data_IF_050632328962
#
_entry.id   IF_050632328962
#
_cell.length_a   1.000
_cell.length_b   1.000
_cell.length_c   1.000
_cell.angle_alpha   90.00
_cell.angle_beta   90.00
_cell.angle_gamma   90.00
#
_symmetry.space_group_name_H-M   'P 1'
#
loop_
_entity.id
_entity.type
_entity.pdbx_description
1 polymer ?
#
# COMPACT_ATOMS: atom_id res chain seq x y z
N UNK A 1 -3.52 16.46 -2.69
CA UNK A 1 -3.39 18.12 -3.63
C UNK A 1 -5.57 18.34 -3.44
N UNK A 2 -6.18 17.18 -3.75
CA UNK A 2 -7.50 17.13 -3.56
C UNK A 2 -8.05 18.19 -1.94
N UNK A 3 -7.49 17.05 -1.28
CA UNK A 3 -7.66 17.40 0.60
C UNK A 3 -6.44 18.82 0.76
N UNK A 4 -5.73 18.89 0.46
CA UNK A 4 -5.02 20.23 0.50
C UNK A 4 -5.39 21.44 0.30
N UNK A 5 -5.99 20.86 -1.27
CA UNK A 5 -6.84 22.44 -1.82
C UNK A 5 -5.30 23.31 -2.27
N UNK A 6 -4.54 23.30 -2.49
CA UNK A 6 -3.06 23.45 -2.89
C UNK A 6 -1.82 22.81 -3.15
N UNK A 7 -0.97 23.27 -3.74
CA UNK A 7 0.17 23.08 -4.07
C UNK A 7 1.69 23.30 -3.09
N UNK A 8 1.13 23.93 -2.36
CA UNK A 8 2.13 24.92 -1.23
C UNK A 8 2.72 23.76 -0.23
N UNK A 9 3.78 23.66 -0.09
CA UNK A 9 4.20 22.64 1.05
C UNK A 9 3.69 22.01 2.10
N UNK A 10 3.41 23.52 2.94
CA UNK A 10 2.85 23.24 4.42
C UNK A 10 1.44 22.63 4.20
N UNK A 11 0.98 23.03 3.52
CA UNK A 11 -0.44 22.73 3.15
C UNK A 11 -0.65 21.00 3.01
N UNK A 12 0.30 20.88 1.66
CA UNK A 12 0.54 19.17 1.40
C UNK A 12 0.46 18.54 2.68
N UNK A 13 2.08 18.94 3.42
CA UNK A 13 2.10 17.74 4.59
C UNK A 13 1.13 17.69 5.41
N UNK A 14 0.96 19.18 5.91
CA UNK A 14 -0.71 18.65 6.89
C UNK A 14 -2.39 17.65 6.66
N UNK A 15 -1.87 18.06 5.27
CA UNK A 15 -3.34 16.87 4.25
C UNK A 15 -2.71 15.57 4.65
N UNK A 16 -1.66 15.68 4.22
CA UNK A 16 -1.08 13.66 4.36
C UNK A 16 -0.34 13.31 5.73
N UNK A 17 -0.62 14.15 6.76
CA UNK A 17 -0.48 13.53 7.71
C UNK A 17 -1.41 12.50 8.06
N UNK A 18 -1.83 11.50 8.60
CA UNK A 18 -2.85 10.74 8.91
C UNK A 18 -4.09 10.69 7.68
N UNK A 19 -3.60 11.26 6.44
CA UNK A 19 -4.58 10.67 5.47
C UNK A 19 -4.80 9.15 5.06
N UNK A 20 -6.01 8.78 4.73
CA UNK A 20 -6.67 7.58 4.32
C UNK A 20 -6.84 7.52 3.37
N UNK A 21 -6.53 6.60 2.06
CA UNK A 21 -6.80 6.69 0.44
C UNK A 21 -7.15 5.09 0.38
N UNK A 22 -8.29 4.71 -0.60
CA UNK A 22 -8.89 3.72 -1.06
C UNK A 22 -8.07 3.29 -2.09
N UNK A 23 -7.62 1.80 -2.00
CA UNK A 23 -6.02 1.56 -2.79
C UNK A 23 -6.44 0.16 -3.23
N UNK A 24 -6.66 -0.75 -4.23
CA UNK A 24 -6.61 -1.62 -5.02
C UNK A 24 -6.31 -3.13 -3.81
N UNK A 25 -5.37 -3.01 -2.72
CA UNK A 25 -4.69 -3.46 -1.35
C UNK A 25 -5.61 -3.15 -0.48
N UNK A 26 -6.89 -2.74 -0.30
CA UNK A 26 -7.20 -2.18 0.66
C UNK A 26 -7.55 -0.62 1.24
N UNK A 27 -7.24 -0.23 2.23
CA UNK A 27 -7.30 1.54 2.81
C UNK A 27 -5.82 1.15 3.33
N UNK A 28 -5.54 2.12 3.27
CA UNK A 28 -3.71 2.65 3.22
C UNK A 28 -4.17 4.33 4.29
N UNK A 29 -2.79 4.17 4.68
CA UNK A 29 -3.35 5.65 6.35
C UNK A 29 -1.89 5.99 6.58
N UNK A 30 -1.57 7.04 5.87
CA UNK A 30 -0.07 7.63 6.04
C UNK A 30 0.31 8.33 7.68
N UNK A 31 0.75 7.83 8.52
CA UNK A 31 1.56 8.08 9.54
C UNK A 31 2.28 8.99 10.16
N UNK A 32 1.69 9.90 10.62
CA UNK A 32 2.00 11.29 10.84
C UNK A 32 3.67 10.97 11.90
N UNK A 33 4.15 9.97 12.42
CA UNK A 33 5.10 10.37 13.11
C UNK A 33 6.18 10.11 12.19
N UNK A 34 6.29 9.09 11.06
CA UNK A 34 7.04 9.01 10.61
C UNK A 34 6.67 9.25 8.87
N UNK A 35 5.36 9.64 8.45
CA UNK A 35 5.63 9.87 6.90
C UNK A 35 5.21 8.39 6.52
N UNK A 36 5.16 6.88 6.69
CA UNK A 36 5.23 5.76 6.07
C UNK A 36 3.66 5.38 6.04
N UNK A 37 3.36 4.92 4.98
CA UNK A 37 1.97 4.71 4.53
C UNK A 37 1.78 3.13 5.17
N UNK A 38 1.17 2.79 6.08
CA UNK A 38 0.84 1.47 6.36
C UNK A 38 0.51 -0.05 5.77
N UNK A 39 1.06 -0.05 4.51
CA UNK A 39 1.37 -0.67 3.47
C UNK A 39 1.72 -2.30 3.80
N UNK A 40 0.73 -3.26 4.11
CA UNK A 40 1.47 -4.50 3.98
C UNK A 40 1.89 -5.00 2.88
N UNK A 41 2.30 -6.17 3.20
CA UNK A 41 2.98 -6.82 2.27
C UNK A 41 2.54 -7.89 1.53
N UNK A 42 2.75 -8.13 0.29
CA UNK A 42 1.86 -9.45 -0.47
C UNK A 42 3.15 -10.89 -0.30
N UNK A 43 2.38 -11.95 -0.09
CA UNK A 43 3.44 -12.57 0.04
C UNK A 43 2.87 -14.12 -0.54
N UNK A 44 3.88 -15.35 -0.96
CA UNK A 44 3.48 -16.13 -1.46
C UNK A 44 4.38 -17.21 -2.29
N UNK A 45 4.49 -18.28 -2.41
CA UNK A 45 5.43 -18.91 -3.60
C UNK A 45 5.41 -18.75 -4.82
N UNK A 46 6.46 -18.59 -5.98
CA UNK A 46 6.52 -18.62 -6.78
C UNK A 46 6.58 -20.09 -7.50
N UNK A 47 4.84 -20.03 -8.14
CA UNK A 47 4.34 -21.50 -8.79
C UNK A 47 4.38 -20.68 -10.67
N UNK A 48 4.22 -21.89 -11.36
CA UNK A 48 3.48 -21.52 -12.70
C UNK A 48 2.38 -20.81 -12.33
N UNK A 49 1.86 -19.89 -13.49
CA UNK A 49 0.15 -19.62 -13.00
C UNK A 49 -0.60 -20.62 -13.95
N UNK A 50 -0.11 -21.71 -14.75
CA UNK A 50 -1.73 -22.58 -14.71
C UNK A 50 -2.34 -21.72 -16.45
N UNK A 51 -1.38 -20.39 -16.75
CA UNK A 51 -2.42 -19.79 -17.84
C UNK A 51 -1.38 -19.49 -18.25
N UNK A 52 -1.53 -20.44 -19.88
CA UNK A 52 -0.88 -19.98 -21.12
C UNK A 52 -0.37 -18.69 -21.36
N UNK A 53 -1.45 -17.76 -21.18
CA UNK A 53 -1.68 -16.34 -21.66
C UNK A 53 -0.27 -15.69 -20.87
N UNK A 54 -0.22 -16.16 -19.49
CA UNK A 54 1.00 -15.32 -18.38
C UNK A 54 2.19 -16.93 -18.52
N UNK A 55 3.20 -16.66 -19.35
CA UNK A 55 4.20 -17.12 -19.27
C UNK A 55 5.57 -16.99 -18.29
N UNK A 56 4.89 -16.96 -16.79
CA UNK A 56 6.02 -16.88 -15.73
C UNK A 56 5.08 -17.00 -14.39
N UNK A 57 5.92 -16.99 -13.87
CA UNK A 57 5.39 -17.66 -12.33
C UNK A 57 4.73 -16.72 -11.78
N UNK A 58 3.76 -16.85 -10.70
CA UNK A 58 3.00 -16.12 -10.14
C UNK A 58 2.88 -16.44 -8.77
N UNK A 59 2.80 -15.64 -7.44
CA UNK A 59 2.30 -15.73 -5.96
C UNK A 59 1.41 -16.69 -5.61
N UNK A 60 1.53 -18.00 -5.48
CA UNK A 60 0.48 -18.82 -5.39
C UNK A 60 0.86 -19.86 -4.47
N UNK A 61 0.09 -20.00 -3.45
CA UNK A 61 -1.30 -19.31 -2.23
C UNK A 61 -0.67 -18.13 -1.79
N UNK A 62 -1.75 -16.87 -2.04
CA UNK A 62 -0.93 -15.42 -1.90
C UNK A 62 -1.78 -15.37 -0.65
N UNK A 63 -1.23 -14.56 0.08
CA UNK A 63 -1.32 -13.84 1.65
C UNK A 63 -0.86 -12.72 1.28
N UNK A 64 -1.90 -12.00 2.47
CA UNK A 64 -1.45 -10.30 2.41
C UNK A 64 -1.11 -10.62 4.06
N UNK A 65 0.11 -10.23 4.26
CA UNK A 65 0.13 -9.47 5.73
C UNK A 65 -0.14 -8.35 6.23
N UNK A 66 -0.90 -8.14 6.94
CA UNK A 66 -0.76 -6.70 7.61
C UNK A 66 0.39 -5.79 8.07
N UNK A 67 0.34 -4.39 7.55
CA UNK A 67 1.87 -3.61 8.06
C UNK A 67 1.29 -3.38 9.64
N UNK A 68 0.57 -3.51 10.24
CA UNK A 68 0.31 -3.54 11.82
C UNK A 68 1.13 -4.87 12.16
N UNK A 69 1.61 -5.85 11.87
CA UNK A 69 2.14 -7.14 11.99
C UNK A 69 3.45 -6.91 11.87
N UNK A 70 4.02 -6.15 10.67
CA UNK A 70 5.53 -5.92 10.39
C UNK A 70 6.20 -4.52 10.85
N UNK A 71 5.46 -3.19 11.01
CA UNK A 71 5.94 -2.24 11.21
C UNK A 71 5.30 -1.62 12.61
N UNK A 72 6.45 -1.05 13.84
CA UNK A 72 6.53 -0.66 15.00
C UNK A 72 5.41 0.94 14.54
#
# INVERSE_FOLDING_TARGET
IEKAGSTDTEAVIAALEGLTIQTPIGAQTMRASDHQANRGQVWGEMNPSGDPSYPYKIMNPVEYIPADDLMD
#
